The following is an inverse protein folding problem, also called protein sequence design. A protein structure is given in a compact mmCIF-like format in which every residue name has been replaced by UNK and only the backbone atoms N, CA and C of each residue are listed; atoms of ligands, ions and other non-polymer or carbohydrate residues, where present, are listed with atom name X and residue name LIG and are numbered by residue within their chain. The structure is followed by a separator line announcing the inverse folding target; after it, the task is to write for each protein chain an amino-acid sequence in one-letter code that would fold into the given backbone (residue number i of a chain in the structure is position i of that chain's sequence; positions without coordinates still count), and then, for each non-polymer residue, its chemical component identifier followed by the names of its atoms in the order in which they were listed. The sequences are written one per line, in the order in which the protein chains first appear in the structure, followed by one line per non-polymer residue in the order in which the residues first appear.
data_IF_740425497068
#
_entry.id   IF_740425497068
#
_cell.length_a   1.000
_cell.length_b   1.000
_cell.length_c   1.000
_cell.angle_alpha   90.00
_cell.angle_beta   90.00
_cell.angle_gamma   90.00
#
_symmetry.space_group_name_H-M   'P 1'
#
loop_
_entity.id
_entity.type
_entity.pdbx_description
1 polymer ?
#
# COMPACT_ATOMS: atom_id res chain seq x y z
N UNK A 1 0.77 -11.79 -7.27
CA UNK A 1 1.72 -11.69 -5.92
C UNK A 1 0.85 -10.45 -5.22
N UNK A 2 0.13 -10.70 -3.58
CA UNK A 2 -0.52 -9.64 -2.69
C UNK A 2 0.25 -9.03 -1.32
N UNK A 3 0.06 -7.88 -1.26
CA UNK A 3 0.80 -7.03 -0.10
C UNK A 3 -0.04 -7.34 0.94
N UNK A 4 0.40 -6.98 2.14
CA UNK A 4 -0.32 -7.32 3.42
C UNK A 4 0.13 -5.94 4.06
N UNK A 5 -0.97 -4.70 4.37
CA UNK A 5 -0.59 -3.61 5.25
C UNK A 5 -0.53 -3.88 6.46
N UNK A 6 0.58 -4.09 7.11
CA UNK A 6 0.72 -4.11 8.67
C UNK A 6 1.16 -2.90 8.87
N UNK A 7 1.01 -2.13 10.52
CA UNK A 7 0.28 -0.43 10.49
C UNK A 7 1.98 0.38 10.20
N UNK A 8 1.21 0.93 9.27
CA UNK A 8 2.11 1.68 8.43
C UNK A 8 2.59 2.72 9.61
N UNK A 9 3.22 3.45 10.56
CA UNK A 9 3.71 4.96 10.99
C UNK A 9 3.44 5.61 9.48
N UNK A 10 2.74 6.43 9.65
CA UNK A 10 2.81 7.80 8.47
C UNK A 10 3.05 9.28 9.80
N UNK A 11 4.12 9.38 10.08
CA UNK A 11 4.33 10.89 10.42
C UNK A 11 3.44 11.83 9.67
N UNK A 12 2.07 12.50 10.15
CA UNK A 12 2.22 13.57 9.52
C UNK A 12 2.69 15.04 10.72
N UNK A 13 3.22 15.26 10.04
CA UNK A 13 4.68 16.31 10.42
C UNK A 13 3.64 17.69 10.02
N UNK A 14 3.13 18.54 11.23
CA UNK A 14 2.45 19.80 11.43
C UNK A 14 3.69 20.76 10.68
N UNK A 15 3.53 21.34 9.50
CA UNK A 15 4.66 22.54 9.01
C UNK A 15 4.39 23.67 10.03
N UNK A 16 5.15 23.59 10.81
CA UNK A 16 5.52 25.24 11.58
C UNK A 16 6.52 25.72 10.64
N UNK A 17 6.46 26.75 10.15
CA UNK A 17 7.63 27.38 9.12
C UNK A 17 9.02 27.30 10.18
N UNK A 18 9.71 26.53 9.19
CA UNK A 18 11.34 27.13 9.01
C UNK A 18 12.52 26.25 8.43
N UNK A 19 12.04 26.70 7.35
CA UNK A 19 13.51 26.37 6.21
C UNK A 19 14.22 24.80 6.61
N UNK A 20 13.63 24.39 5.86
CA UNK A 20 14.51 22.80 5.30
C UNK A 20 13.97 21.91 4.14
N UNK A 21 14.86 22.38 2.99
CA UNK A 21 14.86 21.97 1.86
C UNK A 21 14.35 20.63 1.69
N UNK A 22 13.33 20.25 1.92
CA UNK A 22 12.44 18.80 1.38
C UNK A 22 13.10 18.45 0.16
N UNK A 23 13.79 17.71 0.15
CA UNK A 23 14.79 16.77 -0.96
C UNK A 23 13.32 15.83 -1.15
N UNK A 24 12.63 16.18 -2.06
CA UNK A 24 11.58 15.25 -2.60
C UNK A 24 12.66 13.93 -3.20
N UNK A 25 12.75 12.87 -2.43
CA UNK A 25 14.05 12.19 -2.99
C UNK A 25 13.17 11.22 -3.67
N UNK A 26 14.03 11.46 -5.47
CA UNK A 26 13.82 11.02 -6.17
C UNK A 26 14.30 9.59 -6.28
N UNK A 27 13.17 8.51 -5.15
CA UNK A 27 13.44 7.78 -5.19
C UNK A 27 12.87 6.76 -6.59
N UNK A 28 13.54 6.69 -7.40
CA UNK A 28 12.63 5.84 -8.30
C UNK A 28 12.02 5.16 -8.10
N UNK A 29 10.95 4.69 -8.94
CA UNK A 29 9.91 3.59 -7.99
C UNK A 29 10.60 1.98 -8.72
N UNK A 30 10.70 1.14 -7.61
CA UNK A 30 11.16 -0.04 -7.70
C UNK A 30 9.99 -0.61 -9.00
N UNK A 31 10.48 -1.29 -10.14
CA UNK A 31 8.59 -2.03 -11.01
C UNK A 31 8.22 -2.95 -9.59
N UNK A 32 6.87 -3.11 -10.11
CA UNK A 32 6.55 -4.49 -10.06
C UNK A 32 6.77 -5.70 -9.98
N UNK A 33 7.45 -5.91 -10.53
CA UNK A 33 8.26 -7.41 -11.26
C UNK A 33 9.82 -7.35 -10.14
N UNK A 34 9.84 -6.30 -9.46
CA UNK A 34 10.96 -6.58 -9.05
C UNK A 34 11.26 -6.72 -7.56
N UNK A 35 9.54 -6.49 -6.95
CA UNK A 35 9.26 -6.70 -5.21
C UNK A 35 9.37 -8.19 -5.08
N UNK A 36 10.12 -8.33 -3.94
CA UNK A 36 10.27 -9.75 -3.91
C UNK A 36 10.04 -9.39 -1.86
N UNK A 37 10.26 -10.75 -1.55
CA UNK A 37 9.83 -11.11 -0.17
C UNK A 37 10.63 -10.38 0.61
N UNK A 38 12.14 -11.04 0.93
CA UNK A 38 13.33 -10.43 1.43
C UNK A 38 13.40 -9.14 1.13
N UNK A 39 13.12 -8.58 0.59
CA UNK A 39 13.25 -6.73 0.07
C UNK A 39 12.32 -5.96 1.02
N UNK A 40 12.95 -5.28 1.84
CA UNK A 40 12.14 -4.18 2.46
C UNK A 40 12.90 -2.72 2.32
N UNK A 41 12.27 -1.86 1.86
CA UNK A 41 12.56 0.04 1.58
C UNK A 41 12.60 0.08 0.52
N UNK A 42 11.17 -1.11 -0.78
CA UNK A 42 10.64 -0.37 -1.94
C UNK A 42 9.44 0.30 -2.04
N UNK A 43 10.03 0.90 -2.70
CA UNK A 43 9.06 1.93 -3.14
C UNK A 43 8.43 1.84 -4.26
N UNK A 44 7.01 1.23 -4.72
CA UNK A 44 5.83 1.06 -5.96
C UNK A 44 4.81 2.56 -6.37
N UNK A 45 4.96 2.83 -7.84
CA UNK A 45 3.78 3.45 -8.49
C UNK A 45 2.95 2.97 -9.15
N UNK A 46 1.72 2.87 -9.21
CA UNK A 46 1.15 2.58 -10.14
C UNK A 46 -0.28 3.64 -9.98
N UNK A 47 -1.45 2.79 -10.99
CA UNK A 47 -2.75 3.21 -11.29
C UNK A 47 -3.37 2.63 -10.44
N UNK A 48 -4.39 2.92 -9.54
CA UNK A 48 -5.23 1.67 -9.08
C UNK A 48 -6.47 1.38 -10.31
N UNK A 49 -6.56 -0.01 -11.02
CA UNK A 49 -7.39 -1.09 -11.83
C UNK A 49 -8.50 -1.41 -11.00
N UNK A 50 -8.64 -1.42 -9.48
CA UNK A 50 -9.34 -2.12 -8.86
C UNK A 50 -9.55 -1.71 -7.63
N UNK A 51 -10.77 -1.70 -6.66
CA UNK A 51 -10.59 -1.71 -5.76
C UNK A 51 -12.04 -2.47 -4.94
N UNK A 52 -12.09 -3.44 -4.08
CA UNK A 52 -13.44 -4.06 -3.20
C UNK A 52 -13.49 -3.08 -2.00
N UNK A 53 -14.63 -3.67 -1.89
CA UNK A 53 -15.47 -2.69 -0.96
C UNK A 53 -14.84 -3.69 0.16
N UNK A 54 -15.08 -2.67 1.36
CA UNK A 54 -14.79 -3.43 3.08
C UNK A 54 -15.16 -4.95 3.26
N UNK A 55 -14.85 -5.23 3.59
CA UNK A 55 -14.74 -6.61 4.13
C UNK A 55 -14.74 -7.29 5.33
N UNK A 56 -15.74 -8.06 6.12
CA UNK A 56 -15.45 -8.37 7.81
C UNK A 56 -14.87 -9.70 7.77
N UNK A 57 -13.63 -9.94 7.99
CA UNK A 57 -13.28 -11.77 8.63
C UNK A 57 -13.38 -11.57 9.71
N UNK A 58 -13.49 -13.21 10.04
CA UNK A 58 -13.42 -13.72 11.50
C UNK A 58 -12.72 -14.98 10.85
N UNK A 59 -11.62 -15.56 11.68
CA UNK A 59 -11.12 -16.47 12.03
C UNK A 59 -10.23 -16.46 13.27
N UNK A 60 -10.06 -18.22 13.50
CA UNK A 60 -9.43 -18.79 14.79
C UNK A 60 -8.38 -17.25 15.63
N UNK A 61 -7.69 -17.07 14.58
CA UNK A 61 -6.76 -15.95 15.22
C UNK A 61 -7.11 -14.52 15.25
N UNK A 62 -8.46 -14.55 15.20
CA UNK A 62 -8.99 -13.07 15.58
C UNK A 62 -10.36 -12.63 14.18
N UNK A 63 -10.56 -11.25 14.48
CA UNK A 63 -11.60 -10.72 13.26
C UNK A 63 -11.62 -9.07 13.25
N UNK A 64 -11.91 -8.99 12.01
CA UNK A 64 -11.31 -7.50 11.44
C UNK A 64 -12.16 -6.97 10.77
N UNK A 65 -12.27 -5.98 9.95
CA UNK A 65 -12.18 -5.47 8.41
C UNK A 65 -10.96 -5.40 7.77
N UNK A 66 -11.04 -5.46 6.33
CA UNK A 66 -10.44 -5.45 5.01
C UNK A 66 -11.01 -4.93 3.87
N UNK A 67 -10.30 -4.10 2.72
CA UNK A 67 -10.14 -3.84 1.58
C UNK A 67 -9.13 -4.62 0.64
N UNK A 68 -9.31 -4.86 -0.30
CA UNK A 68 -8.58 -4.91 -1.50
C UNK A 68 -8.28 -3.94 -2.26
N UNK A 69 -7.14 -4.02 -3.46
CA UNK A 69 -7.39 -2.78 -4.54
C UNK A 69 -6.01 -3.68 -5.38
N UNK A 70 -6.36 -3.10 -6.59
CA UNK A 70 -4.81 -3.99 -7.61
C UNK A 70 -4.08 -1.74 -8.10
N UNK A 71 -3.16 -2.63 -8.27
CA UNK A 71 -2.15 -1.75 -8.09
C UNK A 71 -1.80 -1.88 -9.75
N UNK A 72 -1.64 -0.85 -11.22
CA UNK A 72 -0.96 -1.33 -12.25
C UNK A 72 0.11 -0.74 -12.42
N UNK A 73 1.56 -0.67 -12.78
CA UNK A 73 2.44 -0.11 -13.26
C UNK A 73 2.46 -0.07 -14.72
N UNK A 74 3.79 0.22 -15.13
CA UNK A 74 4.16 -0.01 -16.74
C UNK A 74 3.52 -1.08 -17.52
N UNK A 75 3.38 -2.62 -16.74
CA UNK A 75 4.01 -4.07 -17.24
C UNK A 75 3.24 -5.15 -16.20
N UNK A 76 2.77 -4.78 -15.13
CA UNK A 76 2.46 -5.47 -14.25
C UNK A 76 1.61 -4.92 -12.99
N UNK A 77 0.98 -5.97 -12.82
CA UNK A 77 -0.44 -5.69 -11.65
C UNK A 77 0.16 -6.22 -9.95
N UNK A 78 -0.37 -5.75 -9.46
CA UNK A 78 -0.04 -5.94 -7.66
C UNK A 78 -1.50 -5.59 -7.27
N UNK A 79 -1.96 -7.18 -6.36
CA UNK A 79 -3.02 -6.65 -5.29
C UNK A 79 -2.69 -6.05 -3.85
N UNK A 80 -3.12 -4.80 -3.29
CA UNK A 80 -2.65 -4.43 -2.25
C UNK A 80 -3.67 -4.67 -1.10
N UNK A 81 -3.63 -5.18 0.09
CA UNK A 81 -4.94 -5.46 1.10
C UNK A 81 -4.61 -4.72 2.26
N UNK A 82 -5.78 -3.93 2.71
CA UNK A 82 -5.51 -3.11 3.94
C UNK A 82 -6.14 -3.84 4.94
N UNK A 83 -5.53 -3.91 6.03
CA UNK A 83 -6.35 -4.53 6.97
C UNK A 83 -6.68 -3.89 8.63
N UNK A 84 -7.63 -4.07 9.28
CA UNK A 84 -8.05 -3.10 10.44
C UNK A 84 -8.42 -1.62 10.48
N UNK A 85 -7.20 -1.77 11.10
CA UNK A 85 -6.61 0.16 11.27
C UNK A 85 -6.59 0.50 9.87
N UNK A 86 -5.65 0.00 8.81
CA UNK A 86 -5.36 0.49 7.47
C UNK A 86 -6.65 0.46 6.89
N UNK A 87 -7.57 -0.51 7.17
CA UNK A 87 -8.75 -0.66 6.14
C UNK A 87 -9.65 0.82 6.34
N UNK A 88 -9.82 0.81 7.14
CA UNK A 88 -10.74 2.43 7.69
C UNK A 88 -9.84 3.34 7.20
N UNK A 89 -8.36 3.47 7.36
CA UNK A 89 -7.94 4.82 7.05
C UNK A 89 -7.47 4.91 5.83
N UNK A 90 -7.16 4.07 5.32
CA UNK A 90 -6.92 4.14 3.46
C UNK A 90 -8.40 3.88 2.75
N UNK A 91 -9.46 3.28 2.94
CA UNK A 91 -10.53 3.27 2.23
C UNK A 91 -11.04 4.94 1.61
N UNK A 92 -10.86 5.51 2.26
CA UNK A 92 -11.60 7.12 1.83
C UNK A 92 -10.31 7.42 0.97
N UNK A 93 -9.50 6.97 1.13
CA UNK A 93 -8.45 7.96 -0.10
C UNK A 93 -7.87 7.34 -1.22
N UNK A 94 -8.37 5.56 -1.37
CA UNK A 94 -8.05 5.47 -2.91
C UNK A 94 -8.96 4.97 -3.71
N UNK A 95 -8.67 5.57 -4.45
CA UNK A 95 -9.71 5.41 -5.77
C UNK A 95 -9.44 5.28 -7.03
N UNK A 96 -10.28 4.57 -7.51
CA UNK A 96 -9.91 4.04 -9.33
C UNK A 96 -9.59 4.86 -9.95
N UNK A 97 -8.77 4.41 -10.86
CA UNK A 97 -8.01 5.83 -12.15
C UNK A 97 -7.26 6.66 -11.09
N UNK A 98 -7.00 6.71 -9.72
CA UNK A 98 -5.81 7.60 -9.74
C UNK A 98 -4.25 6.71 -9.06
N UNK A 99 -3.24 7.59 -9.61
CA UNK A 99 -1.85 6.97 -9.52
C UNK A 99 -1.39 7.07 -8.14
N UNK A 100 -1.18 6.21 -7.55
CA UNK A 100 -0.41 6.22 -5.87
C UNK A 100 0.87 5.38 -5.66
N UNK A 101 1.67 5.92 -4.71
CA UNK A 101 2.66 5.07 -4.05
C UNK A 101 2.48 4.49 -2.96
N UNK A 102 2.80 3.38 -3.02
CA UNK A 102 3.44 2.32 -1.98
C UNK A 102 4.23 1.89 -1.44
N UNK A 103 4.64 2.54 -0.11
CA UNK A 103 5.65 1.85 0.57
C UNK A 103 6.09 0.97 1.60
N UNK A 104 6.98 0.65 2.16
CA UNK A 104 6.96 -0.09 3.42
C UNK A 104 6.22 -1.27 3.93
N UNK A 105 5.35 -1.70 2.56
CA UNK A 105 4.48 -2.80 3.17
C UNK A 105 4.92 -4.06 2.94
N UNK A 106 3.92 -5.20 3.52
CA UNK A 106 4.89 -6.33 3.94
C UNK A 106 4.53 -7.28 2.75
N UNK A 107 5.30 -7.79 1.86
CA UNK A 107 4.99 -8.88 0.50
C UNK A 107 4.50 -10.44 1.31
N UNK A 108 3.73 -11.23 1.15
CA UNK A 108 3.48 -12.25 1.54
C UNK A 108 2.98 -13.38 0.08
N UNK A 109 3.66 -14.40 0.28
CA UNK A 109 3.87 -15.72 -1.25
C UNK A 109 1.82 -15.72 -0.92
N UNK A 110 1.55 -15.86 -2.77
CA UNK A 110 0.27 -16.07 -2.98
C UNK A 110 -0.12 -17.56 -2.50
N UNK A 111 -1.08 -18.00 -1.37
CA UNK A 111 -1.31 -19.27 -1.40
C UNK A 111 -2.20 -19.90 -2.58
N UNK A 112 -1.50 -20.84 -3.75
CA UNK A 112 -2.34 -21.09 -4.78
C UNK A 112 -2.77 -22.22 -4.32
#
# INVERSE_FOLDING_TARGET
MYLTIQPIDFHRELTDDQSASEQVEDKNPTPISQISQCKTGWTIQGIVTNKTNTHYYKTSRGEGTLFSFDLLDEADEIRATAFNSDCSRFFPIIEIGQTYSLTKATVKPVNR
#
